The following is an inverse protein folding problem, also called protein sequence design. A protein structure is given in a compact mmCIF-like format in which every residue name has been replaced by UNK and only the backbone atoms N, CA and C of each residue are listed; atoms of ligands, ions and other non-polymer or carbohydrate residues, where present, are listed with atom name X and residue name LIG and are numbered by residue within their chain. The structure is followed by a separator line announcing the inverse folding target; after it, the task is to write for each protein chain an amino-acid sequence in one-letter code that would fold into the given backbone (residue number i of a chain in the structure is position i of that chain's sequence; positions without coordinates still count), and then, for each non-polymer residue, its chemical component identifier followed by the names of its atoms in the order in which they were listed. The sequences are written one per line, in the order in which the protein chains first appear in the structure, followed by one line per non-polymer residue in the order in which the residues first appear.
data_IF_067982758151
#
_entry.id   IF_067982758151
#
_cell.length_a   1.000
_cell.length_b   1.000
_cell.length_c   1.000
_cell.angle_alpha   90.00
_cell.angle_beta   90.00
_cell.angle_gamma   90.00
#
_symmetry.space_group_name_H-M   'P 1'
#
loop_
_entity.id
_entity.type
_entity.pdbx_description
1 polymer ?
#
# COMPACT_ATOMS: atom_id res chain seq x y z
N UNK A 1 10.95 7.17 -15.60
CA UNK A 1 9.57 7.86 -14.71
C UNK A 1 9.47 6.83 -13.57
N UNK A 2 8.06 6.90 -13.02
CA UNK A 2 7.82 6.49 -12.09
C UNK A 2 6.79 5.27 -12.15
N UNK A 3 6.56 3.95 -11.66
CA UNK A 3 6.13 2.52 -12.09
C UNK A 3 4.96 2.55 -10.79
N UNK A 4 3.91 2.47 -11.62
CA UNK A 4 2.64 2.66 -10.24
C UNK A 4 1.78 1.26 -10.99
N UNK A 5 1.81 0.25 -9.18
CA UNK A 5 0.49 -0.83 -9.68
C UNK A 5 -1.08 -0.28 -8.76
N UNK A 6 -2.11 -0.93 -9.02
CA UNK A 6 -3.28 -0.39 -8.94
C UNK A 6 -3.83 -1.92 -8.03
N UNK A 7 -4.47 -1.47 -7.05
CA UNK A 7 -5.15 -3.01 -6.46
C UNK A 7 -6.32 -2.36 -5.73
N UNK A 8 -7.32 -3.47 -5.67
CA UNK A 8 -8.73 -3.04 -4.98
C UNK A 8 -8.92 -3.56 -4.18
N UNK A 9 -8.80 -3.03 -2.71
CA UNK A 9 -9.67 -3.16 -1.43
C UNK A 9 -9.50 -4.89 -1.30
N UNK A 10 -10.20 -5.80 -1.51
CA UNK A 10 -9.25 -7.41 -1.19
C UNK A 10 -8.50 -7.81 -1.55
N UNK A 11 -8.10 -6.88 -2.85
CA UNK A 11 -6.88 -7.65 -3.27
C UNK A 11 -5.42 -7.56 -2.49
N UNK A 12 -5.92 -6.72 -1.30
CA UNK A 12 -4.98 -6.23 0.15
C UNK A 12 -4.31 -7.71 0.86
N UNK A 13 -5.61 -8.74 0.77
CA UNK A 13 -5.30 -9.48 1.97
C UNK A 13 -4.53 -10.65 0.98
N UNK A 14 -4.18 -10.92 -0.08
CA UNK A 14 -3.47 -11.53 -0.90
C UNK A 14 -2.07 -11.05 -1.30
N UNK A 15 -1.28 -11.54 -0.17
CA UNK A 15 0.12 -10.89 -0.63
C UNK A 15 0.96 -11.49 -1.94
N UNK A 16 0.51 -12.82 -2.46
CA UNK A 16 1.09 -13.19 -3.42
C UNK A 16 0.49 -12.64 -5.04
N UNK A 17 -0.68 -11.94 -4.84
CA UNK A 17 -1.20 -11.41 -5.80
C UNK A 17 -0.36 -10.19 -6.04
N UNK A 18 -0.01 -9.08 -4.73
CA UNK A 18 0.49 -8.04 -5.12
C UNK A 18 1.80 -8.05 -5.00
N UNK A 19 2.08 -9.52 -4.88
CA UNK A 19 3.72 -9.31 -4.89
C UNK A 19 4.79 -8.72 -6.48
N UNK A 20 6.20 -7.69 -5.53
CA UNK A 20 6.68 -7.60 -6.45
C UNK A 20 8.17 -8.03 -7.21
N UNK A 21 7.09 -8.64 -8.40
CA UNK A 21 8.02 -9.74 -9.37
C UNK A 21 8.83 -9.09 -10.00
N UNK A 22 9.98 -9.20 -10.32
CA UNK A 22 11.27 -8.10 -11.06
C UNK A 22 11.17 -6.93 -10.88
N UNK A 23 10.70 -6.51 -9.58
CA UNK A 23 10.30 -5.00 -9.64
C UNK A 23 9.40 -4.27 -10.21
N UNK A 24 8.15 -5.16 -10.90
CA UNK A 24 7.42 -4.00 -12.02
C UNK A 24 6.77 -2.96 -11.50
N UNK A 25 6.96 -2.74 -9.72
CA UNK A 25 6.17 -1.21 -9.39
C UNK A 25 7.20 -0.56 -8.74
N UNK A 26 7.10 0.94 -8.57
CA UNK A 26 7.88 1.57 -7.04
C UNK A 26 7.04 2.09 -6.33
N UNK A 27 5.57 2.16 -6.65
CA UNK A 27 4.02 2.24 -5.88
C UNK A 27 3.00 1.71 -5.92
N UNK A 28 3.01 0.85 -4.83
CA UNK A 28 1.25 0.01 -4.97
C UNK A 28 0.71 1.00 -4.42
N UNK A 29 -0.64 1.31 -5.29
CA UNK A 29 -1.84 1.66 -4.78
C UNK A 29 -3.23 1.06 -4.35
N UNK A 30 -3.46 0.89 -3.27
CA UNK A 30 -4.67 0.40 -2.76
C UNK A 30 -5.64 1.29 -2.44
N UNK A 31 -6.84 1.04 -3.32
CA UNK A 31 -8.15 1.71 -3.18
C UNK A 31 -9.26 1.03 -2.63
N UNK A 32 -9.80 1.61 -1.60
CA UNK A 32 -10.98 0.45 -0.74
C UNK A 32 -12.33 1.24 -0.41
N UNK A 33 -13.10 0.35 0.04
CA UNK A 33 -14.47 0.75 1.44
C UNK A 33 -14.13 -0.05 2.31
N UNK A 34 -12.80 -0.21 2.93
CA UNK A 34 -12.50 -0.78 3.89
C UNK A 34 -13.18 -0.43 5.19
N UNK A 35 -13.87 -1.13 6.12
CA UNK A 35 -14.83 -0.59 7.23
C UNK A 35 -13.81 -0.71 8.38
N UNK A 36 -14.41 0.54 9.37
CA UNK A 36 -13.99 0.47 10.72
C UNK A 36 -14.08 -0.71 11.41
N UNK A 37 -14.86 -1.68 11.61
CA UNK A 37 -14.93 -3.04 12.45
C UNK A 37 -13.44 -3.66 11.50
N UNK A 38 -12.80 -3.75 10.93
CA UNK A 38 -11.42 -4.40 10.15
C UNK A 38 -10.25 -3.23 9.69
N UNK A 39 -10.53 -2.18 10.73
CA UNK A 39 -9.29 -0.92 10.21
C UNK A 39 -8.31 -1.35 10.61
N UNK A 40 -7.74 -1.97 11.73
CA UNK A 40 -6.40 -2.55 11.74
C UNK A 40 -5.49 -3.19 10.95
N UNK A 41 -6.70 -4.37 10.52
CA UNK A 41 -6.17 -5.13 9.24
C UNK A 41 -5.83 -4.22 7.84
N UNK A 42 -6.30 -3.11 7.87
CA UNK A 42 -5.79 -2.22 6.75
C UNK A 42 -4.62 -1.62 6.89
N UNK A 43 -4.60 -1.12 8.35
CA UNK A 43 -3.18 -0.92 8.53
C UNK A 43 -2.05 -1.59 8.72
N UNK A 44 -2.20 -2.86 8.68
CA UNK A 44 -1.02 -3.73 9.24
C UNK A 44 -0.72 -4.29 7.91
N UNK A 45 -1.34 -4.46 7.33
CA UNK A 45 -1.60 -4.96 5.85
C UNK A 45 -0.81 -4.33 4.84
N UNK A 46 -0.72 -2.67 4.52
CA UNK A 46 -0.85 -1.95 3.88
C UNK A 46 1.23 -1.54 4.32
N UNK A 47 1.34 -1.66 5.40
CA UNK A 47 2.39 -1.41 6.64
C UNK A 47 3.34 -2.60 5.30
N UNK A 48 2.77 -4.12 5.93
CA UNK A 48 3.49 -5.22 5.02
C UNK A 48 3.58 -5.22 3.83
N UNK A 49 3.19 -4.65 3.10
CA UNK A 49 3.01 -4.94 1.54
C UNK A 49 4.43 -3.58 1.44
N UNK A 50 4.13 -2.64 1.88
CA UNK A 50 5.27 -1.89 1.50
C UNK A 50 6.85 -1.93 2.05
N UNK A 51 6.82 -2.76 3.07
CA UNK A 51 8.37 -3.55 2.79
C UNK A 51 8.26 -4.53 3.00
N UNK A 52 7.37 -5.63 2.69
CA UNK A 52 8.29 -6.97 1.65
C UNK A 52 7.97 -6.57 0.22
N UNK A 53 7.76 -5.86 -0.36
CA UNK A 53 7.63 -5.10 -1.64
C UNK A 53 8.84 -4.27 -2.34
N UNK A 54 9.34 -3.81 -0.68
CA UNK A 54 9.86 -2.76 -0.79
C UNK A 54 9.79 -1.10 -1.74
N UNK A 55 8.88 -1.08 -1.93
CA UNK A 55 7.84 0.07 -2.61
C UNK A 55 7.37 0.91 -1.58
N UNK A 56 6.68 1.93 -2.28
CA UNK A 56 5.87 2.75 -1.54
C UNK A 56 4.37 2.31 -1.53
N UNK A 57 3.73 2.61 -0.61
CA UNK A 57 2.21 2.23 -0.63
C UNK A 57 1.08 3.09 -0.48
N UNK A 58 0.65 3.26 -0.94
CA UNK A 58 -0.53 4.77 -1.18
C UNK A 58 -2.17 3.89 -0.69
N UNK A 59 -2.49 3.95 0.18
CA UNK A 59 -3.85 3.37 0.90
C UNK A 59 -4.69 4.79 0.76
N UNK A 60 -6.49 4.48 -0.39
CA UNK A 60 -6.81 5.15 -0.17
C UNK A 60 -7.97 4.61 0.32
N UNK A 61 -8.62 5.19 1.42
CA UNK A 61 -10.06 4.42 1.86
C UNK A 61 -11.06 5.33 1.96
N UNK A 62 -12.23 5.01 2.16
CA UNK A 62 -13.42 5.38 2.35
C UNK A 62 -13.61 6.23 3.29
N UNK A 63 -14.05 7.23 3.46
CA UNK A 63 -14.84 7.73 4.92
C UNK A 63 -16.22 8.01 5.01
N UNK A 64 -16.85 8.26 5.94
CA UNK A 64 -18.72 8.33 6.01
C UNK A 64 -19.53 6.46 6.52
N UNK A 65 -20.57 6.99 5.67
CA UNK A 65 -21.40 5.73 6.33
C UNK A 65 -21.84 5.50 4.85
N UNK A 66 -22.50 3.88 4.45
CA UNK A 66 -23.28 3.50 3.68
C UNK A 66 -24.77 3.46 4.00
N UNK A 67 -25.32 2.90 3.33
CA UNK A 67 -26.85 2.85 3.25
C UNK A 67 -27.37 1.79 4.16
N UNK A 68 -26.12 0.95 4.58
CA UNK A 68 -26.42 -0.26 5.48
C UNK A 68 -26.14 -0.04 6.67
N UNK A 69 -25.54 1.53 6.80
CA UNK A 69 -25.07 1.78 8.44
C UNK A 69 -23.52 1.22 8.50
N UNK A 70 -22.60 0.44 7.45
CA UNK A 70 -21.50 0.49 7.92
C UNK A 70 -20.54 1.52 7.67
N UNK A 71 -19.38 1.79 8.65
CA UNK A 71 -19.04 3.09 8.92
C UNK A 71 -17.62 2.94 8.57
N UNK A 72 -16.88 3.73 7.90
CA UNK A 72 -15.56 4.06 7.15
C UNK A 72 -15.14 5.32 7.67
N UNK A 73 -13.75 5.20 8.16
CA UNK A 73 -13.21 6.07 8.97
C UNK A 73 -11.54 6.09 8.19
N UNK A 74 -11.48 6.34 7.16
CA UNK A 74 -10.58 6.26 5.93
C UNK A 74 -9.23 5.69 6.53
N UNK A 75 -8.43 6.06 7.25
CA UNK A 75 -6.90 5.87 7.34
C UNK A 75 -6.25 5.59 6.32
N UNK A 76 -6.55 6.51 5.47
CA UNK A 76 -6.00 7.06 3.91
C UNK A 76 -4.42 7.29 4.22
N UNK A 77 -3.50 6.82 3.77
CA UNK A 77 -2.25 6.95 4.16
C UNK A 77 -1.31 6.15 2.75
N UNK A 78 0.23 7.40 3.04
CA UNK A 78 1.58 7.17 2.45
C UNK A 78 2.22 6.44 3.29
N UNK A 79 2.79 5.31 3.17
CA UNK A 79 3.97 4.37 3.61
C UNK A 79 5.20 4.50 2.97
N UNK A 80 6.59 4.48 2.99
CA UNK A 80 7.36 4.51 2.45
C UNK A 80 7.87 2.93 2.70
N UNK A 81 8.89 2.64 1.86
CA UNK A 81 9.44 1.22 1.62
C UNK A 81 10.50 0.44 2.53
N UNK A 82 10.65 1.09 3.50
CA UNK A 82 11.01 1.08 5.32
C UNK A 82 10.11 0.53 6.42
N UNK A 83 8.70 0.93 5.65
CA UNK A 83 7.40 0.73 6.40
C UNK A 83 7.32 1.84 7.49
N UNK A 84 7.83 3.26 6.99
CA UNK A 84 7.54 4.39 7.70
C UNK A 84 6.31 4.93 7.10
N UNK A 85 4.94 5.66 7.85
CA UNK A 85 3.84 5.98 7.89
C UNK A 85 4.49 7.57 7.34
N UNK A 86 4.27 8.19 5.94
CA UNK A 86 4.99 9.80 5.62
C UNK A 86 3.86 10.60 6.37
N UNK A 87 2.62 9.84 5.97
CA UNK A 87 1.23 10.42 6.45
C UNK A 87 -0.29 9.42 6.80
N UNK A 88 -0.99 9.71 7.78
CA UNK A 88 -2.29 9.09 7.82
C UNK A 88 -3.01 9.86 8.21
N UNK A 89 -4.69 9.61 7.20
CA UNK A 89 -5.72 11.10 8.00
C UNK A 89 -6.57 9.46 8.26
N UNK A 90 -7.43 10.12 8.99
CA UNK A 90 -8.43 9.74 10.01
C UNK A 90 -9.76 10.26 9.79
N UNK A 91 -10.99 9.75 9.37
CA UNK A 91 -12.32 10.42 8.89
C UNK A 91 -12.09 12.03 8.58
N UNK A 92 -11.33 11.92 7.70
CA UNK A 92 -11.11 13.44 6.89
C UNK A 92 -11.29 12.98 5.46
N UNK A 93 -11.70 13.92 4.70
CA UNK A 93 -12.35 14.12 3.00
C UNK A 93 -11.45 15.27 2.73
N UNK A 94 -9.90 15.02 2.68
CA UNK A 94 -9.24 15.74 2.08
C UNK A 94 -8.54 15.38 1.16
N UNK A 95 -7.40 16.25 0.16
CA UNK A 95 -6.48 15.99 -0.76
C UNK A 95 -5.00 16.16 -0.20
N UNK A 96 -4.44 15.53 -0.71
CA UNK A 96 -2.81 15.70 0.32
C UNK A 96 -1.99 15.37 -1.11
N UNK A 97 -1.21 16.45 -1.11
CA UNK A 97 -0.16 16.47 -2.06
C UNK A 97 1.41 15.94 -1.27
N UNK A 98 2.12 15.47 -1.71
CA UNK A 98 3.79 14.76 -0.91
C UNK A 98 4.73 14.66 -2.05
N UNK A 99 5.97 14.72 -2.23
CA UNK A 99 6.85 14.15 -2.55
C UNK A 99 7.11 12.44 -2.27
N UNK A 100 7.91 12.47 -3.27
CA UNK A 100 8.35 11.10 -3.19
C UNK A 100 9.43 10.84 -4.06
N UNK A 101 10.69 10.20 -3.40
CA UNK A 101 11.83 9.86 -3.94
C UNK A 101 12.26 8.85 -4.60
N UNK A 102 12.36 8.65 -5.71
CA UNK A 102 12.76 7.12 -6.57
C UNK A 102 13.90 7.09 -6.10
N UNK A 103 15.00 8.22 -6.05
CA UNK A 103 16.54 8.01 -6.10
C UNK A 103 16.78 6.99 -4.21
N UNK A 104 15.88 7.45 -3.44
CA UNK A 104 15.76 6.88 -2.22
C UNK A 104 15.53 5.55 -2.56
N UNK A 105 14.34 5.29 -2.76
CA UNK A 105 13.79 3.56 -2.83
C UNK A 105 15.24 3.14 -3.64
N UNK A 106 15.61 3.17 -4.55
CA UNK A 106 16.48 2.63 -5.50
C UNK A 106 17.50 1.98 -4.62
N UNK A 107 18.22 3.22 -4.24
CA UNK A 107 18.94 3.43 -3.15
C UNK A 107 19.37 2.24 -2.57
N UNK A 108 17.63 1.89 -1.19
CA UNK A 108 17.20 1.30 -0.22
C UNK A 108 17.59 -0.46 -0.94
N UNK A 109 16.78 -0.41 -2.26
CA UNK A 109 16.64 -1.30 -3.03
C UNK A 109 18.32 -2.07 -3.22
N UNK A 110 18.88 -1.35 -3.47
CA UNK A 110 20.40 -1.80 -3.85
C UNK A 110 21.04 -2.21 -2.51
N UNK A 111 21.03 -1.41 -0.97
CA UNK A 111 21.84 -1.56 0.26
C UNK A 111 21.33 -2.80 0.59
N UNK A 112 20.01 -3.69 0.23
CA UNK A 112 18.82 -4.55 1.11
C UNK A 112 18.60 -5.11 -0.49
N UNK A 113 19.04 -6.20 -1.18
CA UNK A 113 18.39 -6.56 -2.02
C UNK A 113 17.57 -7.79 -2.41
N UNK A 114 16.96 -8.09 -1.36
CA UNK A 114 16.14 -8.89 -0.69
C UNK A 114 15.15 -9.44 -2.00
N UNK A 115 14.77 -8.91 -2.63
CA UNK A 115 13.88 -9.10 -3.64
C UNK A 115 14.25 -10.06 -4.60
N UNK A 116 15.75 -9.66 -4.62
CA UNK A 116 16.30 -11.03 -5.97
C UNK A 116 16.30 -12.08 -5.21
N UNK A 117 16.30 -12.78 -3.60
CA UNK A 117 15.84 -14.13 -3.12
C UNK A 117 14.08 -14.41 -3.54
N UNK A 118 13.29 -13.91 -4.10
CA UNK A 118 12.14 -14.40 -4.58
C UNK A 118 11.82 -14.97 -5.35
N UNK A 119 11.24 -16.64 -5.26
CA UNK A 119 10.98 -17.75 -5.73
C UNK A 119 10.15 -17.46 -7.05
N UNK A 120 9.97 -17.88 -8.21
CA UNK A 120 9.03 -17.80 -8.97
C UNK A 120 8.07 -18.57 -8.95
N UNK A 121 6.64 -17.78 -9.01
CA UNK A 121 5.52 -18.65 -8.97
C UNK A 121 4.75 -18.51 -9.64
N UNK A 122 3.40 -19.82 -10.40
CA UNK A 122 2.43 -19.03 -11.28
C UNK A 122 1.16 -19.01 -10.13
N UNK A 123 0.42 -18.40 -10.50
CA UNK A 123 -1.46 -17.71 -9.99
C UNK A 123 -1.68 -18.37 -11.30
N UNK A 124 -3.02 -19.45 -10.68
CA UNK A 124 -3.28 -20.60 -11.81
C UNK A 124 -4.85 -19.98 -11.85
#
# INVERSE_FOLDING_TARGET
GVRIAFFICYDLRFPVWSRNLKLKYDIAVYIANWPVSRIEHWDSLLLSRAIENQSYVLGVNRVGRDNKGVEFDGHSCLIDFNGKILYRYHNDESVKTTEISKSNLLKSRAKFPFLNDIDSFKID
#
